data_IF_424970147788
#
_entry.id   IF_424970147788
#
_cell.length_a   1.000
_cell.length_b   1.000
_cell.length_c   1.000
_cell.angle_alpha   90.00
_cell.angle_beta   90.00
_cell.angle_gamma   90.00
#
_symmetry.space_group_name_H-M   'P 1'
#
loop_
_entity.id
_entity.type
_entity.pdbx_description
1 polymer ?
#
# COMPACT_ATOMS: atom_id res chain seq x y z
N UNK A 1 10.24 4.17 7.76
CA UNK A 1 9.60 4.51 6.25
C UNK A 1 9.98 3.97 5.40
N UNK A 2 9.84 3.26 4.45
CA UNK A 2 10.27 2.23 3.25
C UNK A 2 10.49 2.87 2.12
N UNK A 3 11.26 2.91 1.32
CA UNK A 3 11.44 3.43 0.06
C UNK A 3 11.48 2.02 -1.07
N UNK A 4 10.99 2.41 -2.49
CA UNK A 4 11.00 1.64 -3.84
C UNK A 4 12.39 1.85 -3.86
N UNK A 5 13.07 0.93 -4.82
CA UNK A 5 14.71 0.76 -5.26
C UNK A 5 14.34 1.50 -6.59
N UNK A 6 15.03 2.21 -7.35
CA UNK A 6 15.09 2.47 -8.59
C UNK A 6 14.76 3.71 -8.79
N UNK A 7 14.59 4.35 -7.97
CA UNK A 7 13.87 6.24 -7.83
C UNK A 7 12.90 6.41 -7.70
N UNK A 8 11.95 5.93 -8.18
CA UNK A 8 10.43 6.32 -7.57
C UNK A 8 10.48 6.15 -5.81
N UNK A 9 9.72 7.64 -5.88
CA UNK A 9 10.10 8.02 -3.84
C UNK A 9 8.57 7.34 -3.79
N UNK A 10 8.61 6.17 -3.06
CA UNK A 10 7.39 5.68 -2.31
C UNK A 10 7.29 5.29 -1.00
N UNK A 11 6.72 5.78 0.08
CA UNK A 11 6.86 6.00 1.24
C UNK A 11 5.38 5.22 2.22
N UNK A 12 5.72 4.27 3.39
CA UNK A 12 4.28 4.19 3.94
C UNK A 12 4.79 4.58 5.61
N UNK A 13 3.85 5.25 5.80
CA UNK A 13 3.53 5.23 7.12
C UNK A 13 2.22 4.14 7.75
N UNK A 14 3.24 3.06 8.41
CA UNK A 14 1.98 2.14 8.63
C UNK A 14 2.54 1.62 10.07
N UNK A 15 1.31 1.20 10.80
CA UNK A 15 1.35 0.51 12.40
C UNK A 15 0.88 -1.20 12.03
N UNK A 16 0.96 -1.94 12.37
CA UNK A 16 0.84 -3.24 12.41
C UNK A 16 0.73 -3.43 14.01
N UNK A 17 -0.50 -4.34 14.26
CA UNK A 17 -1.20 -4.55 15.34
C UNK A 17 -0.86 -6.36 15.33
N UNK A 18 0.17 -6.76 15.67
CA UNK A 18 0.07 -8.37 15.65
C UNK A 18 0.30 -8.77 14.01
N UNK A 19 -0.71 -9.37 13.42
CA UNK A 19 -0.52 -9.63 12.18
C UNK A 19 -1.38 -9.07 11.13
N UNK A 20 -2.09 -8.03 12.09
CA UNK A 20 -2.68 -6.24 10.74
C UNK A 20 -2.40 -5.57 10.88
N UNK A 21 -2.69 -4.69 9.31
CA UNK A 21 -2.41 -3.24 9.87
C UNK A 21 -3.49 -2.78 10.38
N UNK A 22 -2.65 -1.68 11.20
CA UNK A 22 -3.71 -1.37 12.19
C UNK A 22 -3.79 0.58 11.74
N UNK A 23 -2.78 1.04 11.16
CA UNK A 23 -3.11 2.20 10.36
C UNK A 23 -2.31 2.06 9.25
N UNK A 24 -2.55 2.48 8.30
CA UNK A 24 -1.24 3.42 6.96
C UNK A 24 -1.98 3.82 6.26
N UNK A 25 -0.79 4.83 5.79
CA UNK A 25 -0.71 5.99 5.01
C UNK A 25 0.58 5.80 3.86
N UNK A 26 -0.13 5.80 2.91
CA UNK A 26 1.03 6.19 1.84
C UNK A 26 1.18 7.60 0.96
N UNK A 27 2.43 7.82 1.09
CA UNK A 27 3.06 8.91 0.23
C UNK A 27 4.16 8.90 -0.27
N UNK A 28 4.25 9.93 -1.27
CA UNK A 28 5.53 10.25 -2.64
C UNK A 28 5.75 10.83 -3.28
N UNK A 29 6.21 10.69 -4.20
CA UNK A 29 6.18 11.35 -5.84
C UNK A 29 5.36 10.53 -6.56
N UNK A 30 4.29 9.86 -6.82
CA UNK A 30 3.42 9.65 -7.72
C UNK A 30 1.99 10.02 -7.90
N UNK A 31 1.37 9.43 -8.32
CA UNK A 31 0.15 10.08 -8.93
C UNK A 31 -0.90 8.88 -9.08
N UNK A 32 -1.92 9.63 -8.78
CA UNK A 32 -3.08 8.39 -8.43
C UNK A 32 -4.46 8.74 -8.80
N UNK A 33 -5.25 8.36 -9.99
CA UNK A 33 -6.36 9.01 -10.65
C UNK A 33 -7.70 7.85 -10.49
N UNK A 34 -8.94 8.18 -9.74
CA UNK A 34 -8.87 8.94 -8.84
C UNK A 34 -8.48 9.41 -7.52
N UNK A 35 -8.43 10.34 -7.80
CA UNK A 35 -7.60 11.22 -6.28
C UNK A 35 -8.27 10.02 -4.42
N UNK A 36 -9.30 10.82 -4.76
CA UNK A 36 -9.87 9.73 -3.84
C UNK A 36 -9.69 8.34 -3.27
N UNK A 37 -9.56 7.39 -4.69
CA UNK A 37 -9.26 6.30 -4.62
C UNK A 37 -8.12 5.36 -3.96
N UNK A 38 -6.93 6.57 -3.40
CA UNK A 38 -6.37 6.10 -2.42
C UNK A 38 -6.68 6.21 -1.18
N UNK A 39 -7.25 7.00 -0.87
CA UNK A 39 -7.78 6.88 0.32
C UNK A 39 -8.92 5.68 0.92
N UNK A 40 -9.52 5.61 -0.65
CA UNK A 40 -10.60 4.07 -0.22
C UNK A 40 -9.51 2.96 -0.55
N UNK A 41 -8.17 2.94 -1.02
CA UNK A 41 -7.54 1.84 -1.06
C UNK A 41 -6.91 1.71 0.82
N UNK A 42 -6.07 3.03 1.39
CA UNK A 42 -5.91 2.92 2.89
C UNK A 42 -6.68 1.74 3.56
N UNK A 43 -7.95 2.27 3.38
CA UNK A 43 -9.29 1.98 4.09
C UNK A 43 -9.04 0.68 4.01
N UNK A 44 -8.91 0.20 2.83
CA UNK A 44 -9.42 -1.47 2.24
C UNK A 44 -8.04 -2.21 3.21
N UNK A 45 -7.31 -1.58 3.14
CA UNK A 45 -6.25 -2.29 3.39
C UNK A 45 -6.12 -2.50 5.64
N UNK A 46 -6.60 -1.67 5.85
CA UNK A 46 -6.78 -1.49 7.72
C UNK A 46 -7.47 -3.35 7.97
N UNK A 47 -7.31 -3.62 8.97
CA UNK A 47 -7.07 -4.72 9.68
C UNK A 47 -6.91 -6.27 8.55
N UNK A 48 -6.05 -6.30 7.71
CA UNK A 48 -5.95 -7.00 6.46
C UNK A 48 -4.27 -7.26 7.04
N UNK A 49 -4.37 -8.89 7.10
CA UNK A 49 -2.93 -9.71 7.12
C UNK A 49 -1.94 -9.69 6.13
N UNK A 50 -0.70 -10.16 6.22
CA UNK A 50 0.07 -9.47 5.63
C UNK A 50 0.00 -10.73 3.98
N UNK A 51 -0.65 -11.78 4.48
CA UNK A 51 -0.81 -12.76 3.09
C UNK A 51 -1.51 -12.47 2.01
N UNK A 52 -2.88 -11.26 2.67
CA UNK A 52 -3.55 -10.96 2.01
C UNK A 52 -3.63 -9.65 1.21
N UNK A 53 -2.51 -8.79 1.71
CA UNK A 53 -2.06 -7.85 0.91
C UNK A 53 -2.48 -7.37 -0.79
N UNK A 54 -1.62 -8.30 -1.15
CA UNK A 54 -1.82 -7.86 -2.87
C UNK A 54 -3.12 -8.22 -3.11
N UNK A 55 -3.84 -8.99 -2.96
CA UNK A 55 -5.39 -9.21 -3.04
C UNK A 55 -6.32 -8.46 -2.94
N UNK A 56 -6.01 -7.96 -2.00
CA UNK A 56 -6.86 -6.03 -1.59
C UNK A 56 -6.26 -5.15 -2.58
N UNK A 57 -5.10 -4.96 -2.47
CA UNK A 57 -4.73 -3.85 -3.84
C UNK A 57 -4.42 -4.51 -4.70
N UNK A 58 -5.33 -5.14 -5.22
CA UNK A 58 -5.16 -5.48 -6.71
C UNK A 58 -6.88 -5.16 -7.53
N UNK A 59 -7.61 -5.94 -5.78
CA UNK A 59 -9.35 -5.75 -6.01
C UNK A 59 -9.51 -4.41 -5.87
N UNK A 60 -8.75 -3.70 -4.77
CA UNK A 60 -9.07 -2.31 -5.00
C UNK A 60 -8.95 -1.55 -5.86
N UNK A 61 -7.96 -1.46 -7.11
CA UNK A 61 -7.32 -1.36 -7.94
C UNK A 61 -8.75 -1.31 -9.12
N UNK A 62 -9.11 -2.76 -9.22
CA UNK A 62 -9.80 -3.33 -10.27
C UNK A 62 -11.22 -2.32 -9.86
N UNK A 63 -11.94 -2.09 -8.78
CA UNK A 63 -13.23 -2.17 -8.37
C UNK A 63 -13.25 -0.43 -8.83
N UNK A 64 -12.28 0.27 -8.31
CA UNK A 64 -12.21 1.39 -8.27
C UNK A 64 -11.91 2.24 -9.53
N UNK A 65 -11.28 1.06 -10.05
CA UNK A 65 -10.81 1.82 -11.55
C UNK A 65 -9.46 2.74 -11.70
N UNK A 66 -8.65 2.26 -11.25
CA UNK A 66 -7.88 3.09 -10.29
C UNK A 66 -6.58 3.43 -11.87
N UNK A 67 -5.62 4.62 -11.84
CA UNK A 67 -4.76 4.81 -12.67
C UNK A 67 -3.44 5.29 -11.67
N UNK A 68 -2.38 4.10 -11.86
CA UNK A 68 -1.45 4.34 -11.22
C UNK A 68 -0.55 5.05 -11.66
N UNK A 69 0.67 5.83 -11.09
CA UNK A 69 1.96 6.27 -11.93
C UNK A 69 2.92 6.89 -10.96
N UNK A 70 3.98 6.33 -10.81
CA UNK A 70 5.23 6.11 -10.26
C UNK A 70 5.30 5.16 -9.05
N UNK A 71 4.46 3.81 -9.20
CA UNK A 71 3.92 2.33 -8.71
C UNK A 71 3.60 2.24 -9.44
N UNK A 72 3.28 0.41 -8.53
CA UNK A 72 2.17 -0.34 -9.19
C UNK A 72 2.01 -1.66 -7.96
N UNK A 73 0.69 -2.22 -8.51
CA UNK A 73 0.46 -2.58 -6.73
C UNK A 73 1.58 -4.14 -6.38
N UNK A 74 2.12 -4.55 -6.86
CA UNK A 74 3.47 -5.04 -6.51
C UNK A 74 4.35 -4.16 -5.79
N UNK A 75 4.94 -3.14 -6.38
CA UNK A 75 5.54 -2.00 -5.66
C UNK A 75 5.46 -2.02 -4.10
N UNK A 76 3.76 -1.49 -3.93
CA UNK A 76 3.04 -1.36 -2.47
C UNK A 76 3.54 -2.43 -1.91
N UNK A 77 2.57 -3.61 -1.87
CA UNK A 77 2.78 -4.80 -1.53
C UNK A 77 4.12 -5.45 -1.05
N UNK A 78 5.11 -4.98 -1.98
CA UNK A 78 6.46 -5.33 -1.28
C UNK A 78 6.79 -4.13 0.20
N UNK A 79 6.34 -3.10 -0.54
CA UNK A 79 6.46 -2.13 0.79
C UNK A 79 6.36 -2.90 2.12
N UNK A 80 4.99 -3.15 1.88
CA UNK A 80 4.23 -3.78 2.99
C UNK A 80 4.98 -4.38 3.23
N UNK A 81 5.23 -5.76 2.77
CA UNK A 81 5.81 -6.84 3.23
C UNK A 81 7.11 -6.73 3.95
N UNK A 82 7.85 -5.73 3.46
CA UNK A 82 9.31 -5.28 4.46
C UNK A 82 8.87 -4.69 5.55
N UNK A 83 7.59 -4.19 5.70
CA UNK A 83 7.35 -3.49 6.81
C UNK A 83 6.61 -4.79 7.73
N UNK A 84 5.93 -5.82 7.94
CA UNK A 84 5.51 -6.71 8.35
C UNK A 84 6.72 -7.34 8.96
N UNK A 85 7.86 -7.61 7.92
CA UNK A 85 8.94 -8.40 8.22
C UNK A 85 9.87 -7.27 9.31
N UNK A 86 9.94 -6.12 9.27
CA UNK A 86 10.58 -5.19 10.69
C UNK A 86 10.08 -5.31 11.39
N UNK A 87 8.80 -5.41 11.76
CA UNK A 87 7.72 -5.54 12.50
C UNK A 87 8.44 -6.47 13.91
N UNK A 88 8.49 -7.96 13.10
CA UNK A 88 8.66 -9.01 14.07
C UNK A 88 9.97 -8.98 14.61
#
# INVERSE_FOLDING_TARGET
MVKVPGGKLLKLKIDIDSTKIKSIQILGDFFVYPEESLFELEKALLGVQREQCLDIISSAIAQQKMTLAGFSANDLNNLIQQAFEEHT
#
